data_IF_117893132483
#
_entry.id   IF_117893132483
#
_cell.length_a   1.000
_cell.length_b   1.000
_cell.length_c   1.000
_cell.angle_alpha   90.00
_cell.angle_beta   90.00
_cell.angle_gamma   90.00
#
_symmetry.space_group_name_H-M   'P 1'
#
loop_
_entity.id
_entity.type
_entity.pdbx_description
1 polymer ?
#
# COMPACT_ATOMS: atom_id res chain seq x y z
N UNK A 1 -2.44 19.52 4.15
CA UNK A 1 -3.79 18.72 3.54
C UNK A 1 -4.48 17.03 3.53
N UNK A 2 -5.51 17.48 3.51
CA UNK A 2 -6.33 15.76 3.86
C UNK A 2 -5.99 15.70 2.39
N UNK A 3 -5.90 13.85 2.40
CA UNK A 3 -6.00 13.07 1.45
C UNK A 3 -7.19 12.18 1.53
N UNK A 4 -7.83 11.76 0.85
CA UNK A 4 -9.00 10.46 0.37
C UNK A 4 -8.55 9.15 -0.62
N UNK A 5 -9.20 8.60 -0.07
CA UNK A 5 -8.65 7.44 -0.72
C UNK A 5 -9.80 7.23 -1.75
N UNK A 6 -9.54 7.15 -3.28
CA UNK A 6 -10.10 6.97 -4.35
C UNK A 6 -10.95 5.70 -3.98
N UNK A 7 -10.64 5.04 -3.63
CA UNK A 7 -11.56 3.31 -3.66
C UNK A 7 -12.19 3.32 -2.30
N UNK A 8 -11.87 3.54 -0.80
CA UNK A 8 -12.41 3.19 -0.34
C UNK A 8 -13.22 4.34 0.78
N UNK A 9 -12.73 5.87 0.11
CA UNK A 9 -13.42 6.81 0.35
C UNK A 9 -12.33 7.27 1.96
N UNK A 10 -12.00 6.41 2.88
CA UNK A 10 -10.99 7.34 4.09
C UNK A 10 -10.23 8.09 3.66
N UNK A 11 -10.62 8.61 4.38
CA UNK A 11 -9.65 10.06 5.03
C UNK A 11 -8.53 10.18 5.89
N UNK A 12 -7.68 10.69 5.69
CA UNK A 12 -6.68 10.59 6.55
C UNK A 12 -5.82 12.11 6.23
N UNK A 13 -5.03 12.43 7.76
CA UNK A 13 -4.25 14.14 6.99
C UNK A 13 -4.77 14.74 8.30
N UNK A 14 -4.33 16.40 8.61
CA UNK A 14 -4.31 17.40 8.93
C UNK A 14 -4.83 18.18 7.72
N UNK A 15 -5.70 19.13 7.88
CA UNK A 15 -5.93 19.98 6.93
C UNK A 15 -7.60 20.51 6.17
N UNK A 16 -7.03 21.86 5.90
CA UNK A 16 -9.30 22.37 5.68
C UNK A 16 -9.51 21.76 4.05
N UNK A 17 -10.76 21.21 3.96
CA UNK A 17 -10.45 20.87 2.57
C UNK A 17 -11.08 21.60 1.00
N UNK A 18 -11.36 22.86 2.10
CA UNK A 18 -12.02 23.76 1.06
C UNK A 18 -10.73 24.59 0.62
N UNK A 19 -9.81 24.90 1.35
CA UNK A 19 -8.45 26.03 1.08
C UNK A 19 -7.37 24.89 0.11
N UNK A 20 -7.26 23.98 0.66
CA UNK A 20 -6.06 23.14 0.36
C UNK A 20 -6.34 22.16 -0.54
N UNK A 21 -8.11 21.45 -1.09
CA UNK A 21 -7.98 20.59 -1.98
C UNK A 21 -7.78 19.05 -1.27
N UNK A 22 -8.47 18.05 -1.71
CA UNK A 22 -7.76 16.48 -1.52
C UNK A 22 -6.80 16.23 -2.42
N UNK A 23 -5.98 15.52 -2.53
CA UNK A 23 -4.77 15.17 -3.12
C UNK A 23 -5.53 13.28 -3.35
N UNK A 24 -5.97 12.93 -4.35
CA UNK A 24 -6.54 11.54 -4.02
C UNK A 24 -6.23 10.44 -4.80
N UNK A 25 -5.58 9.87 -3.75
CA UNK A 25 -4.53 8.56 -4.31
C UNK A 25 -5.31 7.50 -3.66
N UNK A 26 -4.42 6.22 -3.27
CA UNK A 26 -5.34 4.70 -2.34
C UNK A 26 -4.70 4.91 -1.13
N UNK A 27 -5.59 4.91 0.20
CA UNK A 27 -4.81 3.94 1.31
C UNK A 27 -4.16 3.22 1.16
N UNK A 28 -2.86 3.15 2.32
CA UNK A 28 -2.42 1.91 2.11
C UNK A 28 -2.84 0.66 2.21
N UNK A 29 -4.04 0.09 2.42
CA UNK A 29 -4.90 -1.05 2.23
C UNK A 29 -5.04 -0.90 1.16
N UNK A 30 -5.71 -0.57 0.68
CA UNK A 30 -6.22 -0.39 -0.95
C UNK A 30 -5.37 -0.36 -1.73
N UNK A 31 -4.13 0.05 -1.50
CA UNK A 31 -2.82 0.23 -1.98
C UNK A 31 -2.31 -1.18 -2.24
N UNK A 32 -2.28 -1.96 -1.39
CA UNK A 32 -1.39 -3.07 -0.48
C UNK A 32 -2.18 -4.11 -1.60
N UNK A 33 -3.82 -3.75 -1.96
CA UNK A 33 -4.67 -5.10 -2.12
C UNK A 33 -4.94 -5.19 -3.93
N UNK A 34 -4.42 -3.45 -4.12
CA UNK A 34 -4.39 -3.40 -5.33
C UNK A 34 -3.02 -4.04 -5.79
N UNK A 35 -2.04 -3.72 -5.18
CA UNK A 35 -0.80 -4.34 -5.64
C UNK A 35 -0.47 -5.87 -5.79
N UNK A 36 -1.06 -6.32 -5.06
CA UNK A 36 -1.14 -8.11 -4.32
C UNK A 36 -1.11 -8.67 -5.51
N UNK A 37 -1.60 -8.67 -6.83
CA UNK A 37 -1.84 -9.71 -8.01
C UNK A 37 -0.20 -9.18 -8.73
N UNK A 38 -0.19 -8.24 -9.13
CA UNK A 38 1.10 -7.75 -9.89
C UNK A 38 2.17 -8.22 -9.42
N UNK A 39 2.52 -7.77 -7.87
CA UNK A 39 3.66 -8.33 -7.23
C UNK A 39 3.88 -9.10 -6.96
N UNK A 40 2.74 -10.13 -6.82
CA UNK A 40 3.42 -11.99 -6.40
C UNK A 40 3.34 -12.19 -7.97
N UNK A 41 2.76 -11.76 -8.84
CA UNK A 41 2.96 -12.39 -9.74
C UNK A 41 4.71 -12.41 -10.59
N UNK A 42 4.99 -10.69 -9.93
CA UNK A 42 6.87 -10.43 -10.34
C UNK A 42 7.30 -11.45 -9.27
N UNK A 43 7.19 -11.83 -8.53
CA UNK A 43 7.86 -12.59 -7.57
C UNK A 43 7.86 -13.89 -7.76
N UNK A 44 7.24 -14.43 -8.30
CA UNK A 44 6.68 -15.63 -9.01
C UNK A 44 7.83 -15.79 -9.97
N UNK A 45 7.64 -14.48 -11.16
CA UNK A 45 8.74 -14.74 -12.14
C UNK A 45 10.15 -14.19 -11.69
N UNK A 46 10.47 -13.92 -10.76
CA UNK A 46 11.85 -14.00 -10.12
C UNK A 46 12.35 -14.97 -9.63
N UNK A 47 11.80 -15.74 -9.55
CA UNK A 47 11.93 -17.30 -8.57
C UNK A 47 11.68 -17.06 -7.06
N UNK A 48 10.81 -15.87 -6.44
CA UNK A 48 10.90 -15.17 -5.51
C UNK A 48 9.79 -16.10 -4.56
N UNK A 49 9.46 -16.41 -3.49
CA UNK A 49 7.95 -16.46 -2.57
C UNK A 49 7.09 -15.44 -2.54
N UNK A 50 6.26 -15.46 -3.03
CA UNK A 50 4.79 -14.69 -3.69
C UNK A 50 4.46 -14.02 -2.24
N UNK A 51 5.03 -13.85 -1.38
CA UNK A 51 5.05 -13.80 -0.17
C UNK A 51 4.22 -11.92 0.26
N UNK A 52 4.05 -10.86 -0.89
CA UNK A 52 3.55 -9.35 -0.92
C UNK A 52 2.14 -9.37 -0.62
N UNK A 53 1.59 -8.59 0.45
CA UNK A 53 0.52 -8.88 1.24
C UNK A 53 -0.21 -10.03 1.91
N UNK A 54 0.55 -10.85 2.08
CA UNK A 54 0.18 -12.01 2.94
C UNK A 54 1.39 -12.08 4.16
N UNK A 55 2.49 -11.82 4.19
CA UNK A 55 3.34 -11.84 5.25
C UNK A 55 2.92 -10.20 5.98
N UNK A 56 1.66 -10.27 6.71
CA UNK A 56 1.12 -9.88 7.42
C UNK A 56 2.27 -9.80 9.03
N UNK A 57 3.05 -9.07 9.53
CA UNK A 57 4.32 -8.68 10.95
C UNK A 57 4.65 -9.87 10.91
N UNK A 58 5.42 -10.81 9.75
CA UNK A 58 6.28 -12.14 10.07
C UNK A 58 7.27 -11.59 9.01
N UNK A 59 7.45 -10.99 8.16
CA UNK A 59 8.25 -10.86 7.20
C UNK A 59 10.25 -10.06 8.48
N UNK A 60 10.78 -11.49 8.31
CA UNK A 60 11.93 -11.14 8.36
C UNK A 60 13.01 -10.42 7.55
N UNK A 61 12.78 -10.08 5.97
CA UNK A 61 13.69 -9.50 4.78
C UNK A 61 13.54 -8.32 5.04
N UNK A 62 14.50 -7.58 6.01
CA UNK A 62 14.81 -6.14 6.34
C UNK A 62 15.03 -5.51 4.90
N UNK A 63 15.79 -6.10 3.76
CA UNK A 63 16.24 -5.54 2.67
C UNK A 63 15.18 -5.65 1.21
N UNK A 64 14.25 -5.93 1.85
CA UNK A 64 12.96 -6.43 0.98
C UNK A 64 12.07 -4.98 0.31
N UNK A 65 12.47 -4.92 -0.98
CA UNK A 65 12.17 -3.31 -1.41
C UNK A 65 10.49 -2.54 -1.34
N UNK A 66 9.66 -4.08 -0.66
CA UNK A 66 7.92 -3.81 -0.79
C UNK A 66 7.95 -3.91 1.12
N UNK A 67 8.76 -3.78 1.84
CA UNK A 67 8.58 -4.27 3.48
C UNK A 67 8.01 -3.27 3.94
N UNK A 68 8.15 -1.85 3.51
CA UNK A 68 7.29 -0.63 4.01
C UNK A 68 5.70 -0.78 3.59
N UNK A 69 5.51 -1.84 2.90
CA UNK A 69 3.74 -1.95 2.20
C UNK A 69 3.25 -2.58 2.70
N UNK A 70 4.27 -3.73 3.00
CA UNK A 70 3.55 -5.07 3.98
C UNK A 70 3.47 -4.86 5.53
N UNK A 71 4.41 -4.29 6.22
CA UNK A 71 4.49 -3.80 7.50
C UNK A 71 3.64 -2.55 7.82
N UNK A 72 3.23 -1.75 7.33
CA UNK A 72 2.64 -0.58 7.50
C UNK A 72 1.05 -0.91 7.05
#
# INVERSE_FOLDING_TARGET
MKYQCVKCQETWGEGNPEEEGYSHGLCLTCLRETLTPTVRRKQLREGHFDCFGRASCYCDQSMCKYRGVCLR
#
